data_IF_272928499524
#
_entry.id   IF_272928499524
#
_cell.length_a   1.000
_cell.length_b   1.000
_cell.length_c   1.000
_cell.angle_alpha   90.00
_cell.angle_beta   90.00
_cell.angle_gamma   90.00
#
_symmetry.space_group_name_H-M   'P 1'
#
loop_
_entity.id
_entity.type
_entity.pdbx_description
1 polymer ?
#
# COMPACT_ATOMS: atom_id res chain seq x y z
N UNK A 1 20.20 -27.43 -17.23
CA UNK A 1 18.80 -28.38 -17.53
C UNK A 1 17.93 -27.84 -16.92
N UNK A 2 17.24 -27.06 -17.30
CA UNK A 2 16.02 -26.55 -16.68
C UNK A 2 14.42 -27.79 -16.50
N UNK A 3 14.92 -28.04 -15.51
CA UNK A 3 13.29 -29.17 -15.32
C UNK A 3 12.60 -28.67 -14.77
N UNK A 4 11.87 -28.36 -16.19
CA UNK A 4 10.21 -27.87 -16.11
C UNK A 4 9.74 -28.78 -15.31
N UNK A 5 8.90 -28.40 -14.06
CA UNK A 5 8.15 -29.17 -13.41
C UNK A 5 6.61 -29.32 -14.14
N UNK A 6 5.80 -30.30 -14.35
CA UNK A 6 4.67 -30.28 -15.15
C UNK A 6 3.21 -30.78 -13.74
N UNK A 7 1.94 -30.11 -13.88
CA UNK A 7 1.02 -30.51 -12.42
C UNK A 7 0.62 -31.91 -12.78
N UNK A 8 0.44 -32.48 -11.92
CA UNK A 8 0.48 -34.75 -11.63
C UNK A 8 -1.19 -34.34 -12.08
N UNK A 9 -2.26 -33.37 -12.37
CA UNK A 9 -3.71 -33.69 -12.04
C UNK A 9 -3.93 -33.15 -13.83
N UNK A 10 -3.33 -32.51 -14.99
CA UNK A 10 -3.65 -32.03 -16.12
C UNK A 10 -2.46 -32.05 -16.83
N UNK A 11 -0.98 -32.35 -16.38
CA UNK A 11 0.02 -32.62 -17.36
C UNK A 11 0.74 -31.15 -17.95
N UNK A 12 -0.25 -30.09 -17.54
CA UNK A 12 0.15 -28.51 -17.94
C UNK A 12 1.46 -28.13 -17.25
N UNK A 13 1.96 -27.27 -17.68
CA UNK A 13 3.63 -26.82 -16.56
C UNK A 13 2.73 -25.96 -15.44
N UNK A 14 3.77 -26.14 -14.65
CA UNK A 14 3.25 -25.63 -13.13
C UNK A 14 3.23 -23.95 -13.07
N UNK A 15 2.21 -23.35 -12.48
CA UNK A 15 1.90 -22.50 -13.21
C UNK A 15 0.91 -21.44 -14.20
N UNK A 16 0.69 -22.64 -15.12
CA UNK A 16 -0.25 -22.31 -16.07
C UNK A 16 -1.35 -23.26 -15.84
N UNK A 17 -1.79 -23.94 -14.66
CA UNK A 17 -3.21 -24.31 -14.80
C UNK A 17 -3.59 -24.32 -13.57
N UNK A 18 -5.20 -24.49 -13.58
CA UNK A 18 -5.29 -23.58 -12.59
C UNK A 18 -5.65 -24.33 -10.91
N UNK A 19 -4.47 -25.42 -10.90
CA UNK A 19 -4.18 -26.45 -9.51
C UNK A 19 -2.66 -25.59 -9.06
N UNK A 20 -2.30 -24.81 -10.06
CA UNK A 20 -0.95 -25.01 -10.00
C UNK A 20 -0.49 -23.03 -10.00
N UNK A 21 -1.56 -22.30 -10.30
CA UNK A 21 -1.53 -20.72 -11.08
C UNK A 21 -1.40 -20.47 -9.23
N UNK A 22 -0.45 -19.23 -8.83
CA UNK A 22 -0.57 -18.67 -7.81
C UNK A 22 -2.22 -17.94 -8.00
N UNK A 23 -3.13 -18.28 -6.88
CA UNK A 23 -4.06 -17.14 -6.62
C UNK A 23 -3.80 -15.62 -7.07
N UNK A 24 -4.12 -14.86 -7.94
CA UNK A 24 -3.98 -13.54 -7.67
C UNK A 24 -3.97 -13.06 -6.37
N UNK A 25 -2.97 -12.65 -5.81
CA UNK A 25 -2.93 -11.34 -4.72
C UNK A 25 -3.92 -10.90 -4.70
N UNK A 26 -5.01 -10.72 -3.91
CA UNK A 26 -5.87 -10.04 -3.87
C UNK A 26 -5.24 -8.54 -3.70
N UNK A 27 -5.49 -7.98 -4.04
CA UNK A 27 -4.91 -6.27 -4.12
C UNK A 27 -6.19 -6.15 -3.04
N UNK A 28 -5.46 -5.45 -1.94
CA UNK A 28 -6.11 -4.28 -0.76
C UNK A 28 -6.96 -3.88 -1.73
N UNK A 29 -8.50 -3.27 -1.72
CA UNK A 29 -9.09 -2.11 -2.24
C UNK A 29 -8.42 -0.89 -2.06
N UNK A 30 -7.88 -0.19 -3.31
CA UNK A 30 -6.74 0.75 -2.94
C UNK A 30 -7.73 1.95 -2.13
N UNK A 31 -6.38 2.75 -1.77
CA UNK A 31 -7.04 3.73 -0.71
C UNK A 31 -6.48 5.34 -1.11
N UNK A 32 -8.08 5.72 -1.45
CA UNK A 32 -8.05 6.67 -2.32
C UNK A 32 -7.61 7.95 -1.62
N UNK A 33 -7.37 7.99 -0.13
CA UNK A 33 -6.85 9.08 0.65
C UNK A 33 -5.75 8.08 1.18
N UNK A 34 -4.63 8.70 1.41
CA UNK A 34 -3.44 8.28 2.42
C UNK A 34 -3.03 9.86 3.05
N UNK A 35 -3.02 9.55 4.57
CA UNK A 35 -2.45 10.86 5.05
C UNK A 35 -1.04 11.02 6.08
N UNK A 36 -0.26 11.52 5.56
CA UNK A 36 0.93 11.65 5.83
C UNK A 36 1.60 12.55 7.08
N UNK A 37 1.98 12.44 8.05
CA UNK A 37 2.02 12.80 9.08
C UNK A 37 3.61 13.61 9.08
N UNK A 38 3.62 14.69 10.08
CA UNK A 38 5.16 15.81 10.21
C UNK A 38 6.19 14.64 10.14
N UNK A 39 6.48 13.25 11.06
CA UNK A 39 7.33 12.26 10.89
C UNK A 39 7.21 11.94 9.82
N UNK A 40 6.62 11.57 8.51
CA UNK A 40 6.67 11.40 7.27
C UNK A 40 5.87 10.03 7.11
N UNK A 41 5.65 9.51 8.30
CA UNK A 41 4.45 8.23 8.12
C UNK A 41 3.54 8.05 7.11
N UNK A 42 2.95 7.60 6.44
CA UNK A 42 1.68 7.07 6.15
C UNK A 42 0.69 6.62 7.11
N UNK A 43 -0.49 7.09 7.06
CA UNK A 43 -1.70 6.76 7.54
C UNK A 43 -2.78 6.80 7.11
N UNK A 44 -3.70 5.47 7.18
CA UNK A 44 -5.17 5.72 7.01
C UNK A 44 -6.26 6.76 7.60
N UNK A 45 -7.67 7.12 7.00
CA UNK A 45 -8.39 7.81 7.18
C UNK A 45 -8.86 6.69 8.89
N UNK A 46 -8.99 7.90 9.84
CA UNK A 46 -9.63 6.51 10.90
C UNK A 46 -8.33 6.40 12.13
N UNK A 47 -7.12 6.97 11.55
CA UNK A 47 -6.12 6.18 12.33
C UNK A 47 -6.07 6.56 13.89
N UNK A 48 -6.54 6.29 15.10
CA UNK A 48 -6.24 6.84 15.99
C UNK A 48 -5.02 7.69 16.63
N UNK A 49 -3.99 7.81 15.90
CA UNK A 49 -2.97 8.75 15.90
C UNK A 49 -3.17 10.29 15.30
N UNK A 50 -4.20 10.18 14.89
CA UNK A 50 -4.76 10.96 13.61
C UNK A 50 -5.64 12.25 13.77
N UNK A 51 -5.80 12.52 15.23
CA UNK A 51 -6.72 13.72 15.71
C UNK A 51 -7.32 14.66 14.72
N UNK A 52 -8.75 14.83 14.68
CA UNK A 52 -9.25 16.42 13.24
C UNK A 52 -8.94 17.34 13.93
N UNK A 53 -8.40 17.59 14.98
CA UNK A 53 -7.68 19.32 14.78
C UNK A 53 -6.21 19.36 14.02
N UNK A 54 -5.21 18.46 14.81
CA UNK A 54 -4.13 18.29 14.00
C UNK A 54 -3.72 18.43 12.50
N UNK A 55 -4.18 17.30 12.15
CA UNK A 55 -4.68 17.56 10.47
C UNK A 55 -4.69 18.85 10.00
N UNK A 56 -5.36 19.58 10.36
CA UNK A 56 -5.87 21.15 9.57
C UNK A 56 -4.60 21.69 9.28
N UNK A 57 -3.41 21.86 10.14
CA UNK A 57 -2.26 22.56 10.22
C UNK A 57 -1.18 21.89 9.42
N UNK A 58 -0.54 20.68 9.74
CA UNK A 58 0.64 20.62 9.47
C UNK A 58 0.87 19.17 8.76
N UNK A 59 -0.62 18.54 8.19
CA UNK A 59 0.08 17.02 7.82
C UNK A 59 -0.20 17.05 6.29
N UNK A 60 0.11 16.60 5.01
CA UNK A 60 0.11 16.21 3.93
C UNK A 60 -0.83 15.23 3.51
N UNK A 61 -1.04 15.19 2.12
CA UNK A 61 -2.29 13.79 1.77
C UNK A 61 -2.10 13.66 0.54
N UNK A 62 -2.23 12.69 0.17
CA UNK A 62 -2.28 11.59 -1.12
C UNK A 62 -3.25 11.10 -1.69
N UNK A 63 -3.83 12.11 -2.45
CA UNK A 63 -4.89 11.72 -2.85
C UNK A 63 -5.20 11.20 -4.55
N UNK A 64 -5.44 10.12 -4.99
CA UNK A 64 -5.55 9.90 -6.74
C UNK A 64 -4.53 8.92 -6.96
N UNK A 65 -3.78 8.73 -5.96
CA UNK A 65 -2.72 7.16 -6.16
C UNK A 65 -3.30 6.02 -5.33
N UNK A 66 -3.81 5.17 -5.91
CA UNK A 66 -4.76 3.85 -5.63
C UNK A 66 -3.79 2.56 -4.91
N UNK A 67 -2.28 3.07 -5.39
CA UNK A 67 -1.16 2.32 -5.41
C UNK A 67 -0.06 3.00 -4.06
N UNK A 68 -0.60 4.01 -3.72
CA UNK A 68 0.41 4.64 -2.55
C UNK A 68 0.85 3.90 -1.70
N UNK A 69 -0.31 4.20 -0.78
CA UNK A 69 -0.51 3.15 0.44
C UNK A 69 0.85 1.93 0.16
N UNK A 70 1.02 0.93 -1.34
CA UNK A 70 1.22 -0.33 -1.05
C UNK A 70 3.03 -0.13 -1.51
N UNK A 71 3.14 1.29 -2.62
CA UNK A 71 4.88 1.17 -2.69
C UNK A 71 5.50 2.23 -1.26
N UNK A 72 4.15 2.39 -0.50
CA UNK A 72 5.42 3.16 0.86
C UNK A 72 5.56 1.86 1.13
N UNK A 73 4.60 0.89 1.60
CA UNK A 73 4.81 -0.95 2.16
C UNK A 73 6.24 -1.37 1.62
N UNK A 74 6.48 -0.89 0.39
CA UNK A 74 7.20 -1.04 -0.40
C UNK A 74 8.45 -0.58 -0.45
N UNK A 75 8.50 0.18 0.93
CA UNK A 75 9.82 1.37 0.82
C UNK A 75 9.94 2.11 -0.15
N UNK A 76 9.36 2.26 -1.52
CA UNK A 76 9.25 3.88 -2.23
C UNK A 76 8.31 4.72 -1.46
N UNK A 77 8.90 6.06 -1.61
CA UNK A 77 9.01 7.32 -0.69
C UNK A 77 7.66 7.79 -2.35
N UNK A 78 6.89 8.30 -1.27
CA UNK A 78 5.78 8.91 -2.55
C UNK A 78 5.24 10.41 -1.61
N UNK A 79 5.56 11.02 -2.59
CA UNK A 79 5.47 12.56 -2.01
C UNK A 79 3.87 13.06 -1.90
N UNK A 80 3.49 14.32 -0.53
CA UNK A 80 2.31 14.40 -0.75
C UNK A 80 1.49 14.82 -1.95
N UNK A 81 0.42 15.33 -2.58
CA UNK A 81 -0.09 15.85 -3.50
C UNK A 81 -1.27 16.99 -2.86
N UNK A 82 -1.27 16.60 -1.44
CA UNK A 82 -2.90 17.76 -1.01
C UNK A 82 -2.05 17.71 0.49
N UNK A 83 -2.56 18.41 1.21
CA UNK A 83 -2.89 18.30 2.51
C UNK A 83 -2.29 20.32 3.01
N UNK A 84 -2.16 20.42 4.10
CA UNK A 84 -1.91 21.81 4.91
C UNK A 84 -0.23 21.98 5.01
N UNK A 85 0.53 20.26 4.48
CA UNK A 85 1.55 21.08 4.26
C UNK A 85 2.57 19.86 3.40
N UNK A 86 2.45 20.55 2.10
CA UNK A 86 2.51 19.68 0.58
C UNK A 86 4.55 19.50 0.98
N UNK A 87 5.37 19.61 1.65
CA UNK A 87 6.41 19.45 1.50
C UNK A 87 7.02 18.00 1.90
N UNK A 88 5.71 17.65 2.79
CA UNK A 88 5.90 16.03 2.92
C UNK A 88 6.41 15.16 2.02
N UNK A 89 6.93 13.85 2.61
CA UNK A 89 6.99 12.95 1.75
C UNK A 89 6.93 11.14 2.62
N UNK A 90 5.96 10.58 2.37
CA UNK A 90 5.72 9.46 2.90
C UNK A 90 6.43 8.23 2.91
N UNK A 91 8.32 7.95 4.07
CA UNK A 91 8.54 7.45 4.01
C UNK A 91 8.32 5.69 4.59
N UNK A 92 7.29 5.36 5.05
CA UNK A 92 7.26 3.92 5.96
C UNK A 92 5.71 4.46 5.89
N UNK A 93 4.73 3.14 6.73
CA UNK A 93 3.59 2.92 7.05
C UNK A 93 3.39 3.33 8.46
N UNK A 94 2.21 4.04 9.19
CA UNK A 94 2.22 4.02 10.57
C UNK A 94 1.32 2.22 11.04
N UNK A 95 2.72 1.76 11.74
CA UNK A 95 2.89 0.21 12.42
C UNK A 95 0.81 0.11 12.36
N UNK A 96 0.11 0.94 13.58
CA UNK A 96 -0.94 0.55 13.43
C UNK A 96 -1.82 0.38 12.27
N UNK A 97 -1.80 1.01 11.34
CA UNK A 97 -2.65 1.18 10.19
C UNK A 97 -2.34 0.00 8.97
N UNK A 98 -0.92 -0.67 9.36
CA UNK A 98 -0.51 -2.00 8.49
C UNK A 98 -1.37 -3.39 8.47
N UNK A 99 -2.49 -3.09 9.86
CA UNK A 99 -3.14 -4.34 10.15
C UNK A 99 -4.62 -4.06 9.20
N UNK A 100 -4.57 -3.05 9.14
CA UNK A 100 -6.15 -2.11 8.39
C UNK A 100 -5.97 -1.81 7.10
N UNK A 101 -4.80 -2.12 6.14
CA UNK A 101 -4.71 -2.23 4.30
C UNK A 101 -4.48 -3.15 4.15
#
# INVERSE_FOLDING_TARGET
MVVVERCPRCDLLVGQCEHTRAAPVRRAAGHDLVLVSPAQLAHLPGCFHNDEEDFSRNWGEITGDPNAWERIGNGIPVPVNGGADRRLVAKGRCKDCVGRG
#
